data_IF_460659395332
#
_entry.id   IF_460659395332
#
_cell.length_a   1.000
_cell.length_b   1.000
_cell.length_c   1.000
_cell.angle_alpha   90.00
_cell.angle_beta   90.00
_cell.angle_gamma   90.00
#
_symmetry.space_group_name_H-M   'P 1'
#
loop_
_entity.id
_entity.type
_entity.pdbx_description
1 polymer ?
#
# COMPACT_ATOMS: atom_id res chain seq x y z
N UNK A 1 30.33 -20.10 -1.89
CA UNK A 1 29.46 -19.33 -1.33
C UNK A 1 30.37 -19.05 -0.12
N UNK A 2 30.21 -17.56 0.13
CA UNK A 2 30.84 -16.90 1.51
C UNK A 2 29.98 -17.47 2.53
N UNK A 3 30.50 -18.09 3.57
CA UNK A 3 29.85 -17.77 4.93
C UNK A 3 29.04 -16.39 5.08
N UNK A 4 29.66 -15.70 4.69
CA UNK A 4 29.35 -14.02 5.57
C UNK A 4 27.77 -13.51 4.71
N UNK A 5 27.78 -14.85 3.76
CA UNK A 5 26.74 -14.29 2.35
C UNK A 5 25.13 -14.94 3.21
N UNK A 6 25.65 -16.40 3.70
CA UNK A 6 24.82 -17.25 4.02
C UNK A 6 23.80 -16.56 5.60
N UNK A 7 25.12 -16.31 6.39
CA UNK A 7 24.41 -14.92 7.76
C UNK A 7 23.95 -13.82 6.97
N UNK A 8 23.99 -13.58 6.43
CA UNK A 8 23.15 -12.27 6.20
C UNK A 8 21.97 -12.20 5.52
N UNK A 9 21.70 -13.52 4.80
CA UNK A 9 20.56 -14.14 4.19
C UNK A 9 19.75 -14.78 5.31
N UNK A 10 20.27 -15.28 6.44
CA UNK A 10 19.60 -15.52 7.42
C UNK A 10 18.93 -14.41 8.53
N UNK A 11 19.89 -13.32 8.63
CA UNK A 11 19.33 -12.39 9.31
C UNK A 11 18.25 -11.59 8.69
N UNK A 12 18.29 -11.63 7.23
CA UNK A 12 17.58 -10.80 6.62
C UNK A 12 15.86 -11.42 6.49
N UNK A 13 15.94 -12.69 6.25
CA UNK A 13 14.90 -13.87 6.54
C UNK A 13 14.15 -13.41 8.10
N UNK A 14 15.25 -13.40 8.99
CA UNK A 14 14.76 -13.23 10.55
C UNK A 14 13.73 -12.06 10.53
N UNK A 15 14.42 -11.09 9.82
CA UNK A 15 14.00 -9.51 10.17
C UNK A 15 12.52 -9.81 9.64
N UNK A 16 12.21 -10.52 8.39
CA UNK A 16 10.90 -10.66 7.65
C UNK A 16 9.73 -10.94 8.50
N UNK A 17 10.16 -12.05 9.19
CA UNK A 17 9.67 -13.06 10.15
C UNK A 17 9.10 -11.71 11.20
N UNK A 18 9.57 -11.39 12.09
CA UNK A 18 9.37 -10.50 13.10
C UNK A 18 8.68 -9.56 12.44
N UNK A 19 8.67 -8.83 11.13
CA UNK A 19 7.52 -7.72 10.48
C UNK A 19 6.15 -8.60 10.50
N UNK A 20 6.42 -10.16 10.18
CA UNK A 20 4.89 -10.42 9.88
C UNK A 20 4.53 -10.95 10.97
N UNK A 21 4.98 -11.89 12.03
CA UNK A 21 4.43 -11.99 13.18
C UNK A 21 4.10 -11.04 14.01
N UNK A 22 4.78 -9.60 13.91
CA UNK A 22 4.35 -8.65 14.91
C UNK A 22 3.24 -7.72 13.64
N UNK A 23 2.90 -7.79 12.85
CA UNK A 23 2.27 -6.98 11.88
C UNK A 23 2.64 -5.50 11.85
N UNK A 24 3.84 -5.36 12.01
CA UNK A 24 4.74 -4.26 11.63
C UNK A 24 5.07 -4.11 9.86
N UNK A 25 4.12 -2.98 9.31
CA UNK A 25 4.62 -3.15 8.13
C UNK A 25 6.55 -3.22 7.37
N UNK A 26 6.58 -3.88 6.15
CA UNK A 26 7.70 -4.26 5.77
C UNK A 26 8.91 -2.42 5.69
N UNK A 27 7.88 -1.09 5.34
CA UNK A 27 8.31 -0.25 5.69
C UNK A 27 8.40 0.64 6.52
N UNK A 28 8.12 -0.19 7.92
CA UNK A 28 8.70 0.55 8.96
C UNK A 28 9.91 -0.24 9.49
N UNK A 29 10.29 -0.62 8.62
CA UNK A 29 11.86 -1.35 9.13
C UNK A 29 13.00 -0.25 9.27
N UNK A 30 13.73 -0.76 10.14
CA UNK A 30 15.10 -0.32 10.78
C UNK A 30 16.11 -0.26 9.83
N UNK A 31 15.95 -0.51 8.66
CA UNK A 31 17.51 -0.31 7.75
C UNK A 31 17.89 1.04 7.18
N UNK A 32 18.67 1.67 7.26
CA UNK A 32 18.61 2.76 6.46
C UNK A 32 18.32 2.56 5.15
N UNK A 33 17.17 3.39 4.63
CA UNK A 33 16.93 3.46 3.32
C UNK A 33 18.19 3.76 2.07
N UNK A 34 17.93 3.01 1.05
CA UNK A 34 18.56 2.76 0.07
C UNK A 34 20.31 2.38 0.74
N UNK A 35 20.18 1.48 1.72
CA UNK A 35 21.55 -0.06 2.21
C UNK A 35 21.35 -1.09 1.95
N UNK A 36 22.11 -1.72 1.33
CA UNK A 36 22.36 -3.20 0.97
C UNK A 36 21.30 -3.87 1.95
N UNK A 37 21.51 -3.68 3.14
CA UNK A 37 20.34 -4.99 4.17
C UNK A 37 18.71 -4.26 3.84
N UNK A 38 18.63 -3.00 3.28
CA UNK A 38 17.28 -2.31 3.18
C UNK A 38 16.77 -2.74 1.39
N UNK A 39 17.77 -2.70 0.71
CA UNK A 39 17.90 -3.62 -0.71
C UNK A 39 17.07 -5.14 -0.57
N UNK A 40 18.17 -6.02 0.39
CA UNK A 40 18.27 -7.23 0.73
C UNK A 40 16.94 -7.41 1.25
N UNK A 41 16.54 -6.37 1.90
CA UNK A 41 14.91 -7.00 2.71
C UNK A 41 13.59 -6.88 1.66
N UNK A 42 13.85 -6.27 0.82
CA UNK A 42 12.55 -6.32 0.29
C UNK A 42 12.58 -7.23 -1.23
N UNK A 43 14.00 -7.66 -1.45
CA UNK A 43 14.07 -8.84 -2.27
C UNK A 43 13.90 -9.92 -1.93
N UNK A 44 14.28 -10.16 -1.02
CA UNK A 44 13.64 -11.60 -0.59
C UNK A 44 12.06 -11.50 0.14
N UNK A 45 11.92 -10.33 0.96
CA UNK A 45 10.45 -10.38 0.51
C UNK A 45 9.84 -10.57 -0.57
N UNK A 46 9.98 -10.52 -1.71
CA UNK A 46 9.51 -10.42 -2.97
C UNK A 46 9.54 -11.71 -3.13
N UNK A 47 10.69 -12.38 -3.03
CA UNK A 47 11.67 -13.48 -3.17
C UNK A 47 10.34 -14.27 -2.67
N UNK A 48 10.28 -14.93 -1.68
CA UNK A 48 9.21 -15.55 -0.43
C UNK A 48 7.08 -15.24 -0.61
N UNK A 49 7.24 -13.96 -1.15
CA UNK A 49 5.98 -13.89 -1.56
C UNK A 49 5.57 -14.02 -2.89
N UNK A 50 6.24 -14.49 -3.82
CA UNK A 50 6.56 -15.00 -4.89
C UNK A 50 6.60 -16.68 -4.88
N UNK A 51 7.11 -17.10 -3.69
CA UNK A 51 7.46 -18.65 -3.67
C UNK A 51 5.83 -19.55 -2.80
N UNK A 52 5.09 -18.17 -2.37
CA UNK A 52 3.90 -18.95 -1.41
C UNK A 52 4.58 -18.91 -0.26
N UNK A 53 5.58 -18.48 0.46
CA UNK A 53 5.52 -18.49 1.87
C UNK A 53 5.62 -17.06 2.63
N UNK A 54 5.06 -16.71 2.24
CA UNK A 54 4.78 -15.38 3.04
C UNK A 54 3.50 -15.12 3.17
N UNK A 55 3.11 -15.53 4.57
CA UNK A 55 1.98 -16.23 4.17
C UNK A 55 1.52 -14.74 5.76
N UNK A 56 -0.09 -14.19 5.76
CA UNK A 56 -0.10 -13.07 6.94
C UNK A 56 0.80 -11.71 6.59
N UNK A 57 0.95 -11.67 4.86
CA UNK A 57 1.65 -10.35 4.86
C UNK A 57 0.86 -9.02 4.94
N UNK A 58 0.79 -7.85 5.14
CA UNK A 58 -0.21 -6.62 5.30
C UNK A 58 -0.36 -6.37 3.57
N UNK A 59 -1.89 -5.98 3.47
CA UNK A 59 -2.08 -6.19 1.97
C UNK A 59 -1.27 -4.36 1.49
N UNK A 60 -1.00 -3.93 1.99
CA UNK A 60 -0.07 -2.50 2.28
C UNK A 60 1.35 -2.53 1.36
N UNK A 61 2.09 -4.29 2.23
CA UNK A 61 3.12 -4.84 1.80
C UNK A 61 2.99 -5.57 0.36
N UNK A 62 1.79 -6.24 0.24
CA UNK A 62 1.45 -7.07 -1.05
C UNK A 62 1.25 -5.81 -2.20
N UNK A 63 0.85 -5.20 -1.84
CA UNK A 63 0.98 -3.47 -3.07
C UNK A 63 2.00 -3.13 -3.48
N UNK A 64 2.77 -2.65 -2.32
CA UNK A 64 3.95 -2.38 -2.62
C UNK A 64 5.53 -3.46 -3.05
N UNK A 65 5.00 -4.76 -2.73
CA UNK A 65 5.71 -5.87 -3.52
C UNK A 65 5.48 -6.08 -4.87
N UNK A 66 3.75 -6.05 -5.29
CA UNK A 66 3.51 -5.97 -6.75
C UNK A 66 3.23 -4.55 -7.55
N UNK A 67 3.49 -3.93 -7.00
CA UNK A 67 3.35 -2.47 -7.69
C UNK A 67 4.41 -2.01 -8.07
N UNK A 68 5.54 -2.15 -7.28
CA UNK A 68 6.58 -1.33 -6.98
C UNK A 68 8.06 -2.38 -7.75
N UNK A 69 9.51 -1.74 -7.92
CA UNK A 69 10.49 -2.22 -8.11
C UNK A 69 11.60 -2.16 -6.86
N UNK A 70 10.83 -1.58 -5.81
CA UNK A 70 11.70 -1.96 -4.75
C UNK A 70 12.30 -2.89 -4.05
N UNK A 71 13.82 -3.10 -4.00
CA UNK A 71 14.62 -4.08 -4.11
C UNK A 71 15.22 -4.93 -5.43
N UNK A 72 14.67 -4.14 -6.36
CA UNK A 72 15.09 -4.66 -7.86
C UNK A 72 16.68 -4.08 -8.18
N UNK A 73 16.95 -4.60 -9.17
CA UNK A 73 18.21 -4.01 -9.57
C UNK A 73 18.23 -4.69 -11.28
N UNK A 74 18.48 -3.34 -11.96
CA UNK A 74 18.81 -3.08 -13.22
C UNK A 74 19.76 -3.36 -13.75
N UNK A 75 20.35 -3.09 -14.92
CA UNK A 75 21.74 -2.55 -15.37
C UNK A 75 21.93 -1.46 -16.43
N UNK A 76 22.62 0.09 -15.88
CA UNK A 76 23.39 0.69 -16.81
C UNK A 76 24.47 1.24 -16.57
N UNK A 77 24.46 1.19 -18.08
CA UNK A 77 25.91 1.34 -18.48
C UNK A 77 27.16 -0.05 -17.93
N UNK A 78 26.93 -0.98 -18.12
CA UNK A 78 27.50 -2.29 -17.66
C UNK A 78 27.45 -2.55 -15.65
N UNK A 79 27.02 -1.42 -15.39
CA UNK A 79 26.82 -1.36 -13.78
C UNK A 79 24.92 -1.62 -13.11
N UNK A 80 25.24 -2.56 -11.92
CA UNK A 80 24.07 -3.06 -11.29
C UNK A 80 23.75 -1.90 -10.44
N UNK A 81 22.51 -1.26 -11.04
CA UNK A 81 21.57 -0.17 -10.12
C UNK A 81 20.73 -0.39 -9.60
N UNK A 82 20.16 -0.25 -8.63
CA UNK A 82 18.75 -0.32 -7.80
C UNK A 82 17.61 0.46 -8.91
N UNK A 83 16.59 -0.15 -8.97
CA UNK A 83 15.56 0.11 -9.72
C UNK A 83 14.27 0.71 -8.49
N UNK A 84 14.74 0.71 -7.25
CA UNK A 84 13.96 1.46 -6.48
C UNK A 84 13.43 2.50 -5.80
N UNK A 85 13.68 3.89 -7.16
CA UNK A 85 12.97 4.72 -6.77
C UNK A 85 11.38 4.17 -6.74
N UNK A 86 10.88 5.25 -5.59
CA UNK A 86 9.62 4.68 -5.28
C UNK A 86 8.65 5.78 -6.78
N UNK A 87 8.14 4.96 -7.73
CA UNK A 87 7.67 5.64 -9.00
C UNK A 87 6.36 5.84 -8.49
N UNK A 88 6.52 7.24 -7.99
CA UNK A 88 5.35 7.55 -8.17
C UNK A 88 4.29 7.55 -8.95
N UNK A 89 3.63 6.79 -9.22
CA UNK A 89 3.29 6.73 -10.66
C UNK A 89 2.66 8.00 -10.90
N UNK A 90 3.17 8.61 -11.67
CA UNK A 90 2.33 10.23 -12.39
C UNK A 90 2.11 9.48 -13.50
N UNK A 91 0.79 9.87 -13.27
CA UNK A 91 -0.02 9.41 -14.45
C UNK A 91 -0.99 10.96 -14.93
N UNK A 92 -1.46 11.23 -16.15
CA UNK A 92 -1.90 11.90 -16.85
C UNK A 92 -3.09 12.05 -16.31
N UNK A 93 -4.01 13.17 -16.11
CA UNK A 93 -5.61 13.24 -16.16
C UNK A 93 -6.16 14.24 -16.33
N UNK A 94 -6.85 14.51 -17.88
CA UNK A 94 -7.32 15.80 -18.07
C UNK A 94 -5.97 16.90 -18.15
N UNK A 95 -5.09 16.33 -18.89
CA UNK A 95 -3.55 17.78 -18.86
C UNK A 95 -2.77 17.78 -17.95
N UNK A 96 -3.16 17.16 -16.80
CA UNK A 96 -2.81 17.28 -15.14
C UNK A 96 -1.81 15.79 -14.86
N UNK A 97 -0.68 15.86 -14.32
CA UNK A 97 0.02 15.32 -13.72
C UNK A 97 -0.78 14.95 -12.09
N UNK A 98 -0.67 13.64 -12.07
CA UNK A 98 -1.44 13.45 -10.57
C UNK A 98 -1.15 11.85 -10.18
N UNK A 99 -0.97 12.06 -9.11
CA UNK A 99 -0.51 10.80 -8.09
C UNK A 99 -1.73 9.93 -8.07
N UNK A 100 -1.08 8.16 -8.59
CA UNK A 100 -2.10 7.89 -8.39
C UNK A 100 -2.21 6.85 -7.03
N UNK A 101 -3.19 6.46 -6.46
CA UNK A 101 -3.25 5.48 -5.14
C UNK A 101 -3.50 5.93 -4.06
N UNK A 102 -3.11 7.59 -4.13
CA UNK A 102 -3.12 7.94 -3.37
C UNK A 102 -4.37 9.22 -2.90
N UNK A 103 -5.28 8.54 -1.60
CA UNK A 103 -6.70 9.16 -1.59
C UNK A 103 -6.47 10.48 -1.31
N UNK A 104 -7.36 11.67 -1.37
CA UNK A 104 -6.93 13.42 -1.44
C UNK A 104 -8.34 13.43 -0.68
N UNK A 105 -8.41 14.74 0.12
CA UNK A 105 -9.38 15.23 0.28
C UNK A 105 -10.33 16.48 -0.64
N UNK A 106 -11.56 16.62 -1.03
CA UNK A 106 -12.04 17.57 -1.86
C UNK A 106 -12.57 16.94 -2.84
N UNK A 107 -12.99 17.61 -3.84
CA UNK A 107 -13.91 17.10 -5.06
C UNK A 107 -15.23 17.29 -4.97
N UNK A 108 -16.22 16.41 -5.67
CA UNK A 108 -17.12 16.42 -5.66
C UNK A 108 -17.88 15.87 -4.02
N UNK A 109 -17.40 15.03 -3.81
CA UNK A 109 -17.41 14.07 -2.13
C UNK A 109 -15.91 14.40 -1.14
N UNK A 110 -16.09 13.80 0.03
CA UNK A 110 -14.95 14.75 0.47
C UNK A 110 -13.59 14.01 0.18
N UNK A 111 -13.44 13.18 -0.40
CA UNK A 111 -12.15 12.37 -0.70
C UNK A 111 -12.47 12.29 -2.44
N UNK A 112 -11.11 12.16 -2.74
CA UNK A 112 -10.92 11.61 -4.22
C UNK A 112 -9.74 10.65 -4.17
N UNK A 113 -9.50 10.18 -5.29
CA UNK A 113 -7.86 9.40 -5.91
C UNK A 113 -8.25 9.10 -7.02
N UNK A 114 -7.42 8.97 -7.93
CA UNK A 114 -6.76 8.80 -9.20
C UNK A 114 -6.38 7.31 -9.01
N UNK A 115 -6.87 6.92 -10.24
CA UNK A 115 -6.39 5.55 -10.22
C UNK A 115 -6.94 4.60 -11.60
N UNK A 116 -5.58 3.90 -12.23
CA UNK A 116 -5.52 3.45 -13.51
C UNK A 116 -6.20 2.03 -13.92
N UNK A 117 -7.04 2.66 -14.50
CA UNK A 117 -8.10 1.71 -15.20
C UNK A 117 -7.31 0.11 -15.80
N UNK A 118 -7.54 -0.93 -15.17
CA UNK A 118 -6.36 -2.29 -15.57
C UNK A 118 -7.04 -2.43 -16.93
N UNK A 119 -7.90 -2.54 -17.33
CA UNK A 119 -8.39 -2.55 -18.59
C UNK A 119 -8.01 -1.93 -19.80
N UNK A 120 -8.17 -0.58 -19.59
CA UNK A 120 -8.75 0.15 -20.25
C UNK A 120 -7.64 0.87 -20.50
N UNK A 121 -6.38 1.04 -19.47
CA UNK A 121 -4.99 1.47 -19.11
C UNK A 121 -5.56 2.87 -19.17
N UNK A 122 -6.39 3.86 -18.99
CA UNK A 122 -6.73 5.36 -18.68
C UNK A 122 -6.81 5.55 -17.13
N UNK A 123 -6.43 6.63 -16.80
CA UNK A 123 -6.74 7.18 -15.34
C UNK A 123 -8.15 8.09 -15.06
N UNK A 124 -8.48 7.32 -14.50
CA UNK A 124 -9.90 7.49 -13.61
C UNK A 124 -10.10 8.17 -12.20
N UNK A 125 -10.44 9.36 -11.70
CA UNK A 125 -10.81 9.96 -11.02
C UNK A 125 -11.98 9.17 -9.83
N UNK A 126 -12.05 8.45 -9.00
CA UNK A 126 -12.66 7.63 -7.91
C UNK A 126 -12.86 8.56 -6.53
N UNK A 127 -14.29 9.03 -6.81
CA UNK A 127 -14.51 10.10 -5.68
C UNK A 127 -15.49 9.24 -4.76
N UNK A 128 -15.37 9.20 -3.30
CA UNK A 128 -15.66 8.98 -2.34
C UNK A 128 -15.80 9.51 -1.18
N UNK A 129 -17.05 8.54 -0.21
CA UNK A 129 -17.51 9.35 1.14
C UNK A 129 -18.39 10.97 1.19
N UNK A 130 -19.46 10.48 1.97
CA UNK A 130 -20.79 11.60 1.59
C UNK A 130 -20.00 13.06 2.05
N UNK A 131 -20.54 14.11 1.20
CA UNK A 131 -20.95 15.34 1.51
C UNK A 131 -21.65 15.90 2.32
N UNK A 132 -23.10 15.67 1.70
CA UNK A 132 -24.08 15.81 2.54
C UNK A 132 -24.83 14.81 3.40
N UNK A 133 -25.75 15.24 4.42
CA UNK A 133 -25.66 14.61 5.68
C UNK A 133 -25.41 14.85 7.00
N UNK A 134 -25.83 15.77 7.91
CA UNK A 134 -25.67 16.23 8.94
C UNK A 134 -24.90 15.67 10.17
N UNK A 135 -24.71 14.54 10.52
CA UNK A 135 -23.61 13.86 11.23
C UNK A 135 -21.81 13.76 10.03
N UNK A 136 -20.95 14.95 10.67
CA UNK A 136 -19.66 14.84 10.48
C UNK A 136 -19.43 13.29 10.45
N UNK A 137 -19.10 12.68 9.32
CA UNK A 137 -18.57 10.82 9.12
C UNK A 137 -17.23 11.68 9.62
N UNK A 138 -17.16 11.50 11.23
CA UNK A 138 -16.35 11.18 12.16
C UNK A 138 -16.39 9.57 11.54
N UNK A 139 -15.62 9.15 11.00
CA UNK A 139 -15.24 7.41 11.10
C UNK A 139 -15.05 6.92 11.97
N UNK A 140 -16.24 6.32 12.73
CA UNK A 140 -16.03 6.10 14.23
C UNK A 140 -15.63 4.82 14.28
N UNK A 141 -14.01 5.00 13.86
CA UNK A 141 -12.76 4.36 14.19
C UNK A 141 -12.59 3.40 14.96
N UNK A 142 -13.31 3.90 16.59
CA UNK A 142 -13.45 3.11 17.67
C UNK A 142 -14.60 2.39 18.01
N UNK A 143 -15.70 2.28 17.22
CA UNK A 143 -16.60 1.98 17.25
C UNK A 143 -16.47 0.10 16.50
N UNK A 144 -16.47 -0.82 17.26
CA UNK A 144 -16.66 -2.11 16.73
C UNK A 144 -18.15 -2.58 15.70
N UNK A 145 -18.69 -1.99 16.55
CA UNK A 145 -20.37 -2.08 15.99
C UNK A 145 -20.83 -1.07 14.62
N UNK A 146 -20.39 0.09 15.14
CA UNK A 146 -20.48 0.91 13.21
C UNK A 146 -19.36 0.21 12.54
N UNK A 147 -18.29 -0.43 12.82
CA UNK A 147 -17.17 -0.62 11.63
C UNK A 147 -17.93 -1.76 11.00
N UNK A 148 -18.40 -2.93 11.70
CA UNK A 148 -19.01 -3.74 11.06
C UNK A 148 -20.17 -3.53 9.96
N UNK A 149 -21.28 -2.87 10.73
CA UNK A 149 -22.16 -2.50 9.66
C UNK A 149 -21.71 -1.56 8.83
N UNK A 150 -20.78 -0.84 8.84
CA UNK A 150 -20.05 -0.55 7.41
C UNK A 150 -19.19 -1.25 6.49
N UNK A 151 -18.88 -2.23 6.74
CA UNK A 151 -18.51 -3.19 6.31
C UNK A 151 -19.47 -3.86 5.33
N UNK A 152 -20.75 -4.54 6.02
CA UNK A 152 -21.35 -5.16 5.71
C UNK A 152 -22.56 -4.24 4.80
N UNK A 153 -22.52 -3.19 4.71
CA UNK A 153 -23.26 -2.27 3.88
C UNK A 153 -22.27 -2.47 2.31
N UNK A 154 -21.06 -2.25 2.45
CA UNK A 154 -19.85 -1.80 1.62
C UNK A 154 -19.74 -3.00 1.01
N UNK A 155 -20.13 -4.39 1.66
CA UNK A 155 -18.96 -5.70 1.58
C UNK A 155 -17.98 -5.10 0.98
N UNK A 156 -17.55 -4.85 2.11
CA UNK A 156 -15.82 -4.65 1.87
C UNK A 156 -14.74 -5.77 1.85
N UNK A 157 -15.12 -7.20 2.76
CA UNK A 157 -14.92 -8.45 1.82
C UNK A 157 -14.41 -8.80 0.16
N UNK A 158 -15.74 -8.30 -0.64
CA UNK A 158 -15.51 -8.60 -1.54
C UNK A 158 -15.15 -7.21 -2.45
N UNK A 159 -14.79 -5.97 -1.42
CA UNK A 159 -14.66 -4.41 -2.24
C UNK A 159 -12.68 -4.89 -2.95
N UNK A 160 -12.30 -5.06 -4.08
CA UNK A 160 -11.02 -5.98 -4.21
C UNK A 160 -10.69 -4.70 -5.91
N UNK A 161 -12.15 -4.30 -6.54
CA UNK A 161 -11.50 -3.30 -7.62
C UNK A 161 -11.64 -1.87 -7.46
N UNK A 162 -10.50 -1.29 -7.04
CA UNK A 162 -9.56 -0.29 -7.19
C UNK A 162 -10.22 1.28 -7.96
N UNK A 163 -10.99 1.04 -8.81
CA UNK A 163 -11.76 1.38 -9.75
C UNK A 163 -13.00 2.04 -9.25
N UNK A 164 -13.87 1.21 -8.19
CA UNK A 164 -14.73 1.65 -7.62
C UNK A 164 -14.63 2.23 -6.54
N UNK A 165 -15.28 3.26 -5.84
CA UNK A 165 -15.91 3.91 -4.53
C UNK A 165 -15.77 2.77 -3.23
N UNK A 166 -16.32 2.14 -3.54
CA UNK A 166 -16.23 1.34 -2.08
C UNK A 166 -14.94 0.75 -1.40
N UNK A 167 -14.30 0.40 -2.68
CA UNK A 167 -12.92 -0.43 -2.26
C UNK A 167 -11.86 0.96 -1.40
N UNK A 168 -11.73 2.19 -1.82
CA UNK A 168 -11.41 3.13 -1.39
C UNK A 168 -11.76 3.79 0.22
N UNK A 169 -13.35 4.08 0.19
CA UNK A 169 -14.34 3.36 1.50
C UNK A 169 -14.22 2.76 2.30
N UNK A 170 -13.60 1.41 1.90
CA UNK A 170 -13.49 0.48 2.53
C UNK A 170 -11.93 0.35 3.32
N UNK A 171 -11.18 0.98 2.83
CA UNK A 171 -9.61 1.28 3.36
C UNK A 171 -9.40 2.23 3.87
N UNK A 172 -10.60 3.20 3.58
CA UNK A 172 -10.20 4.41 4.45
C UNK A 172 -9.22 4.75 5.58
N UNK A 173 -9.60 4.08 6.63
CA UNK A 173 -9.03 3.95 7.55
C UNK A 173 -7.03 4.10 7.66
N UNK A 174 -6.85 3.05 6.35
CA UNK A 174 -5.49 3.35 6.61
C UNK A 174 -4.62 4.53 6.22
N UNK A 175 -5.36 5.29 5.39
CA UNK A 175 -5.19 6.79 5.11
C UNK A 175 -5.64 7.62 5.62
N UNK A 176 -5.93 7.26 7.31
CA UNK A 176 -6.22 8.30 7.77
C UNK A 176 -5.27 9.09 8.53
N UNK A 177 -3.76 8.99 8.74
CA UNK A 177 -3.21 9.89 9.20
C UNK A 177 -2.83 10.97 8.32
N UNK A 178 -2.40 10.54 6.41
CA UNK A 178 -2.59 10.90 5.50
C UNK A 178 -3.34 12.13 5.28
N UNK A 179 -4.73 11.81 5.55
CA UNK A 179 -5.64 12.76 5.11
C UNK A 179 -6.38 13.57 6.49
N UNK A 180 -5.33 13.59 7.47
CA UNK A 180 -5.49 14.08 8.85
C UNK A 180 -6.79 14.02 9.98
N UNK A 181 -7.22 12.43 9.41
CA UNK A 181 -8.41 12.01 10.33
C UNK A 181 -8.08 11.68 11.66
N UNK A 182 -8.64 11.31 12.58
CA UNK A 182 -8.15 11.08 14.04
C UNK A 182 -8.88 9.60 13.98
N UNK A 183 -7.85 9.04 14.39
CA UNK A 183 -7.88 7.29 14.14
C UNK A 183 -7.46 6.38 12.95
N UNK A 184 -6.95 5.67 13.11
CA UNK A 184 -6.38 4.68 11.82
C UNK A 184 -6.29 3.62 12.10
N UNK A 185 -5.81 2.57 11.30
CA UNK A 185 -5.74 1.31 11.38
C UNK A 185 -6.44 0.27 10.30
N UNK A 186 -6.31 -0.79 10.27
CA UNK A 186 -6.88 -2.38 9.86
C UNK A 186 -8.30 -2.47 9.87
N UNK A 187 -8.97 -1.81 8.85
CA UNK A 187 -10.48 -2.62 9.07
C UNK A 187 -11.17 -3.82 8.90
N UNK A 188 -10.10 -4.56 7.40
CA UNK A 188 -10.09 -5.35 7.08
C UNK A 188 -8.92 -5.97 5.53
#
# INVERSE_FOLDING_TARGET
MKLTNILQEQKITEAIDYHVDNNILLSENIFRMYSDNYFALYNEARRLYKEGKLDNIDEMDIELLETTDIGQFGEFEGEKVPLDCPVMVEAEYQGKKVQLGKPKRGGSKKFYVYVKNPKTGNVKKVSFGAKSGGASLSVKLKDPKAKAAFASRHNCEQAKDKTKASYWACRLPRYAKSLGLSGGGKWW
#
